data_IF_631245907125
#
_entry.id   IF_631245907125
#
_cell.length_a   1.000
_cell.length_b   1.000
_cell.length_c   1.000
_cell.angle_alpha   90.00
_cell.angle_beta   90.00
_cell.angle_gamma   90.00
#
_symmetry.space_group_name_H-M   'P 1'
#
loop_
_entity.id
_entity.type
_entity.pdbx_description
1 polymer ?
#
# COMPACT_ATOMS: atom_id res chain seq x y z
N UNK A 1 -56.46 34.84 27.52
CA UNK A 1 -55.67 35.17 26.45
C UNK A 1 -54.41 35.05 27.50
N UNK A 2 -53.21 34.06 27.18
CA UNK A 2 -52.38 34.04 27.90
C UNK A 2 -51.34 34.71 26.81
N UNK A 3 -50.23 35.93 27.70
CA UNK A 3 -49.53 36.44 27.12
C UNK A 3 -48.43 35.58 26.50
N UNK A 4 -47.98 35.96 25.11
CA UNK A 4 -47.26 35.38 24.02
C UNK A 4 -45.85 35.79 24.78
N UNK A 5 -45.15 34.88 25.21
CA UNK A 5 -43.43 35.02 26.15
C UNK A 5 -42.40 35.54 24.57
N UNK A 6 -42.47 36.40 24.85
CA UNK A 6 -41.29 37.25 23.24
C UNK A 6 -40.02 36.39 24.23
N UNK A 7 -38.96 35.77 22.87
CA UNK A 7 -37.99 34.88 23.40
C UNK A 7 -37.13 36.16 23.35
N UNK A 8 -36.49 36.28 23.85
CA UNK A 8 -34.61 37.07 23.93
C UNK A 8 -34.09 36.68 22.96
N UNK A 9 -33.72 37.38 21.93
CA UNK A 9 -33.53 36.81 20.44
C UNK A 9 -31.93 36.19 20.94
N UNK A 10 -31.04 37.42 21.75
CA UNK A 10 -30.06 37.54 22.74
C UNK A 10 -29.53 35.87 22.92
N UNK A 11 -30.27 35.09 23.48
CA UNK A 11 -30.04 33.56 23.71
C UNK A 11 -29.97 32.42 22.99
N UNK A 12 -30.54 33.15 21.61
CA UNK A 12 -30.27 32.16 20.39
C UNK A 12 -29.45 32.28 19.34
N UNK A 13 -28.74 33.49 19.80
CA UNK A 13 -27.50 34.30 18.95
C UNK A 13 -26.14 33.43 19.85
N UNK A 14 -26.74 33.54 21.16
CA UNK A 14 -25.45 32.83 22.01
C UNK A 14 -25.33 31.87 22.07
N UNK A 15 -26.58 30.64 21.54
CA UNK A 15 -26.43 29.41 21.35
C UNK A 15 -25.98 29.27 19.98
N UNK A 16 -26.13 29.46 19.27
CA UNK A 16 -25.25 29.57 17.77
C UNK A 16 -23.93 29.53 17.56
N UNK A 17 -23.61 31.15 18.63
CA UNK A 17 -22.45 31.06 18.39
C UNK A 17 -21.66 30.22 19.42
N UNK A 18 -21.60 29.60 20.69
CA UNK A 18 -21.32 28.33 21.22
C UNK A 18 -21.40 26.97 20.00
N UNK A 19 -22.35 26.69 19.57
CA UNK A 19 -22.09 25.73 18.59
C UNK A 19 -21.24 25.97 17.06
N UNK A 20 -21.06 27.31 17.05
CA UNK A 20 -20.19 27.55 16.05
C UNK A 20 -18.69 27.56 16.92
N UNK A 21 -18.46 28.01 17.74
CA UNK A 21 -17.36 27.95 18.54
C UNK A 21 -16.58 26.40 18.66
N UNK A 22 -17.75 25.41 19.38
CA UNK A 22 -17.46 24.39 19.17
C UNK A 22 -16.76 23.60 18.16
N UNK A 23 -17.67 23.69 17.10
CA UNK A 23 -17.64 22.92 15.81
C UNK A 23 -16.03 23.30 15.44
N UNK A 24 -15.74 24.68 15.20
CA UNK A 24 -14.82 25.54 14.76
C UNK A 24 -13.38 24.70 15.46
N UNK A 25 -13.64 24.96 17.09
CA UNK A 25 -12.80 24.38 18.32
C UNK A 25 -12.07 22.57 17.80
N UNK A 26 -13.38 22.07 17.40
CA UNK A 26 -13.39 20.57 17.46
C UNK A 26 -12.36 20.42 16.12
N UNK A 27 -12.23 21.31 14.97
CA UNK A 27 -11.92 20.87 13.85
C UNK A 27 -10.33 21.22 13.73
N UNK A 28 -10.08 22.26 14.40
CA UNK A 28 -9.26 23.40 15.02
C UNK A 28 -8.26 21.90 16.00
N UNK A 29 -8.86 21.23 16.61
CA UNK A 29 -8.24 20.42 17.49
C UNK A 29 -7.88 18.55 16.73
N UNK A 30 -8.84 18.40 16.03
CA UNK A 30 -8.09 17.58 14.77
C UNK A 30 -7.03 17.95 13.71
N UNK A 31 -6.89 18.74 13.55
CA UNK A 31 -6.09 19.41 12.18
C UNK A 31 -6.87 19.49 11.05
N UNK A 32 -7.78 18.42 11.13
CA UNK A 32 -8.24 18.27 9.54
C UNK A 32 -9.27 19.59 9.40
N UNK A 33 -9.05 20.55 8.36
CA UNK A 33 -9.41 21.85 8.51
C UNK A 33 -10.18 21.67 7.02
N UNK A 34 -9.89 20.53 6.01
CA UNK A 34 -10.50 20.29 4.78
C UNK A 34 -11.04 18.39 4.77
N UNK A 35 -11.93 18.32 4.20
CA UNK A 35 -12.80 16.99 3.75
C UNK A 35 -11.44 15.94 3.44
N UNK A 36 -11.13 14.79 3.59
CA UNK A 36 -10.73 13.71 2.40
C UNK A 36 -10.92 13.87 1.21
N UNK A 37 -9.95 14.62 0.57
CA UNK A 37 -10.57 14.16 -1.06
C UNK A 37 -10.68 12.81 -1.74
N UNK A 38 -11.59 12.72 -2.22
CA UNK A 38 -11.60 11.15 -3.31
C UNK A 38 -10.64 11.16 -4.35
N UNK A 39 -10.38 10.30 -5.29
CA UNK A 39 -10.04 10.14 -6.00
C UNK A 39 -10.05 11.05 -7.25
N UNK A 40 -11.26 11.01 -7.58
CA UNK A 40 -11.38 12.33 -8.66
C UNK A 40 -11.29 13.97 -8.47
N UNK A 41 -10.65 14.18 -7.06
CA UNK A 41 -10.25 15.09 -6.33
C UNK A 41 -9.04 15.49 -5.57
N UNK A 42 -8.33 14.16 -5.35
CA UNK A 42 -6.62 14.52 -5.52
C UNK A 42 -6.11 14.05 -6.81
N UNK A 43 -6.85 13.76 -7.75
CA UNK A 43 -5.94 13.25 -9.15
C UNK A 43 -5.36 11.87 -8.81
N UNK A 44 -4.90 11.61 -9.80
CA UNK A 44 -4.27 9.97 -10.09
C UNK A 44 -3.50 9.85 -11.16
N UNK A 45 -2.79 8.99 -11.64
CA UNK A 45 -1.76 8.60 -12.86
C UNK A 45 -3.02 6.58 -13.41
N UNK A 46 -3.30 7.15 -14.57
CA UNK A 46 -3.45 6.03 -15.24
C UNK A 46 -2.45 5.69 -16.17
N UNK A 47 -2.48 3.81 -15.97
CA UNK A 47 -1.83 3.62 -17.42
C UNK A 47 -2.15 1.95 -17.45
N UNK A 48 -2.29 1.83 -19.17
CA UNK A 48 -2.41 0.80 -19.39
C UNK A 48 -1.33 -0.17 -19.96
N UNK A 49 -0.80 -0.93 -19.89
CA UNK A 49 -0.15 -2.19 -19.64
C UNK A 49 -0.21 -2.93 -20.13
N UNK A 50 0.13 -3.34 -21.97
CA UNK A 50 -0.08 -4.23 -22.81
C UNK A 50 0.85 -5.34 -22.40
N UNK A 51 -0.35 -6.94 -22.31
CA UNK A 51 1.02 -7.67 -22.43
C UNK A 51 1.79 -8.44 -23.32
N UNK A 52 3.15 -8.47 -23.41
CA UNK A 52 3.77 -9.15 -24.35
C UNK A 52 4.43 -10.21 -23.79
N UNK A 53 3.29 -11.17 -24.69
CA UNK A 53 4.17 -12.99 -24.58
C UNK A 53 5.55 -13.07 -25.53
N UNK A 54 5.98 -14.37 -24.76
CA UNK A 54 7.40 -14.56 -25.15
C UNK A 54 7.22 -15.33 -26.64
N UNK A 55 7.97 -14.94 -27.66
CA UNK A 55 8.16 -15.97 -29.00
C UNK A 55 6.80 -17.34 -29.17
N UNK A 56 5.62 -17.25 -30.04
CA UNK A 56 5.22 -17.95 -29.95
C UNK A 56 4.31 -18.13 -29.06
N UNK A 57 4.24 -18.19 -28.13
CA UNK A 57 3.04 -17.94 -26.43
C UNK A 57 2.07 -16.84 -26.68
N UNK A 58 0.91 -17.72 -26.14
CA UNK A 58 -0.58 -17.23 -25.93
C UNK A 58 -0.61 -16.59 -24.47
N UNK A 59 -0.80 -15.23 -24.14
CA UNK A 59 -1.17 -14.64 -22.91
C UNK A 59 -2.52 -15.66 -22.30
N UNK A 60 -2.04 -16.17 -21.22
CA UNK A 60 -2.92 -16.69 -20.69
C UNK A 60 -3.65 -15.93 -19.36
N UNK A 61 -4.97 -15.97 -19.08
CA UNK A 61 -5.74 -15.40 -17.91
C UNK A 61 -5.12 -15.76 -16.74
N UNK A 62 -4.72 -17.22 -16.60
CA UNK A 62 -3.98 -17.41 -15.11
C UNK A 62 -2.35 -16.88 -14.96
N UNK A 63 -1.76 -16.21 -16.11
CA UNK A 63 -0.04 -15.62 -16.20
C UNK A 63 -0.73 -13.65 -15.96
N UNK A 64 -1.95 -13.45 -16.42
CA UNK A 64 -2.22 -12.40 -16.35
C UNK A 64 -2.71 -12.10 -14.47
N UNK A 65 -3.28 -12.87 -14.07
CA UNK A 65 -3.68 -12.44 -12.39
C UNK A 65 -2.55 -12.80 -11.74
N UNK A 66 -1.30 -13.22 -12.13
CA UNK A 66 -0.30 -13.78 -11.41
C UNK A 66 0.45 -12.38 -11.44
N UNK A 67 0.82 -11.56 -12.93
CA UNK A 67 1.52 -10.51 -13.19
C UNK A 67 0.20 -9.55 -12.42
N UNK A 68 -0.88 -9.64 -12.03
CA UNK A 68 -1.50 -8.30 -11.78
C UNK A 68 -0.87 -8.39 -9.71
N UNK A 69 -1.28 -9.41 -9.46
CA UNK A 69 -0.48 -9.86 -8.04
C UNK A 69 0.76 -9.43 -7.81
N UNK A 70 1.43 -9.40 -8.47
CA UNK A 70 3.02 -8.83 -8.87
C UNK A 70 3.17 -7.22 -8.89
N UNK A 71 2.13 -6.82 -9.76
CA UNK A 71 1.92 -5.65 -9.75
C UNK A 71 1.62 -4.51 -9.03
N UNK A 72 0.27 -5.20 -8.19
CA UNK A 72 -0.50 -5.09 -6.52
C UNK A 72 0.91 -4.93 -5.65
N UNK A 73 1.83 -6.21 -5.93
CA UNK A 73 2.85 -6.07 -4.88
C UNK A 73 3.89 -4.98 -4.86
N UNK A 74 4.34 -4.52 -6.24
CA UNK A 74 5.17 -3.60 -6.35
C UNK A 74 4.92 -2.14 -5.67
N UNK A 75 3.32 -2.01 -6.13
CA UNK A 75 2.89 -0.61 -6.12
C UNK A 75 2.80 -0.49 -4.38
N UNK A 76 2.16 -1.41 -3.96
CA UNK A 76 2.11 -1.30 -2.37
C UNK A 76 4.02 -0.90 -1.85
N UNK A 77 5.01 -1.53 -2.48
CA UNK A 77 6.25 -1.85 -2.50
C UNK A 77 6.91 -0.80 -2.33
N UNK A 78 6.40 0.53 -3.61
CA UNK A 78 6.66 2.10 -3.60
C UNK A 78 5.87 2.65 -2.51
N UNK A 79 5.31 2.40 -1.58
CA UNK A 79 4.54 3.35 -0.75
C UNK A 79 3.25 3.65 -0.86
N UNK A 80 2.77 3.60 -2.29
CA UNK A 80 1.49 3.38 -2.01
C UNK A 80 0.28 3.02 -2.07
N UNK A 81 -0.42 3.57 -1.18
CA UNK A 81 -1.96 2.53 -0.52
C UNK A 81 -2.74 3.09 -1.05
N UNK A 82 -3.59 2.17 -1.65
CA UNK A 82 -5.33 2.27 -2.12
C UNK A 82 -5.27 2.28 -3.49
N UNK A 83 -3.61 1.73 -4.37
CA UNK A 83 -3.73 2.00 -5.78
C UNK A 83 -4.46 0.72 -6.69
N UNK A 84 -5.67 0.57 -7.54
CA UNK A 84 -6.12 -0.58 -8.09
C UNK A 84 -5.81 -0.93 -9.22
N UNK A 85 -5.79 -1.97 -9.45
CA UNK A 85 -5.14 -2.81 -10.66
C UNK A 85 -6.15 -4.20 -10.79
N UNK A 86 -6.79 -3.99 -11.66
CA UNK A 86 -7.54 -4.92 -13.04
C UNK A 86 -7.01 -5.09 -14.11
N UNK A 87 -7.70 -6.25 -14.57
CA UNK A 87 -7.13 -7.12 -16.23
C UNK A 87 -8.41 -6.35 -16.75
N UNK A 88 -7.90 -5.64 -18.00
CA UNK A 88 -8.79 -5.28 -19.31
C UNK A 88 -8.95 -5.45 -20.51
N UNK A 89 -9.33 -6.83 -20.87
CA UNK A 89 -8.82 -8.07 -22.25
C UNK A 89 -7.60 -8.65 -21.69
N UNK A 90 -6.30 -8.13 -22.74
CA UNK A 90 -4.96 -8.60 -22.43
C UNK A 90 -4.22 -7.98 -21.81
N UNK A 91 -4.86 -6.54 -21.46
CA UNK A 91 -3.91 -5.44 -21.02
C UNK A 91 -4.06 -5.67 -19.25
N UNK A 92 -3.42 -4.72 -18.38
CA UNK A 92 -3.17 -5.07 -17.30
C UNK A 92 -3.59 -3.36 -17.00
N UNK A 93 -4.44 -2.84 -16.30
CA UNK A 93 -4.87 -1.57 -15.62
C UNK A 93 -4.38 -0.64 -14.64
N UNK A 94 -3.90 -0.22 -14.52
CA UNK A 94 -2.69 0.17 -12.76
C UNK A 94 -3.41 1.59 -12.91
N UNK A 95 -4.31 1.88 -11.70
CA UNK A 95 -4.74 3.11 -11.26
C UNK A 95 -4.03 3.28 -10.06
N UNK A 96 -2.80 4.55 -9.62
CA UNK A 96 -2.62 4.79 -8.63
C UNK A 96 -2.96 6.56 -8.24
N UNK A 97 -3.54 6.59 -6.74
CA UNK A 97 -4.00 7.70 -6.39
C UNK A 97 -2.68 8.51 -6.42
N UNK A 98 -2.77 9.70 -6.29
CA UNK A 98 -1.71 10.89 -6.23
C UNK A 98 -1.64 12.02 -7.31
N UNK A 99 -0.78 12.88 -7.04
CA UNK A 99 0.05 13.76 -7.32
C UNK A 99 1.29 13.07 -8.18
N UNK A 100 1.70 13.49 -9.12
CA UNK A 100 3.13 12.93 -9.87
C UNK A 100 3.69 11.85 -9.50
N UNK A 101 2.70 10.65 -9.19
CA UNK A 101 3.60 9.37 -9.62
C UNK A 101 4.24 8.01 -10.69
N UNK A 102 4.10 9.66 -11.73
CA UNK A 102 4.65 9.10 -12.89
C UNK A 102 5.75 8.20 -12.88
N UNK A 103 7.33 8.75 -12.42
CA UNK A 103 8.26 8.11 -11.83
C UNK A 103 8.13 6.49 -10.99
N UNK A 104 7.05 6.42 -9.98
CA UNK A 104 6.53 5.10 -9.62
C UNK A 104 6.15 4.65 -10.51
N UNK A 105 5.26 4.49 -11.34
CA UNK A 105 4.88 3.68 -12.22
C UNK A 105 5.61 3.38 -13.31
N UNK A 106 6.99 4.38 -14.07
CA UNK A 106 8.20 3.92 -15.10
C UNK A 106 8.52 2.47 -14.25
N UNK A 107 8.68 2.73 -12.80
CA UNK A 107 9.83 1.56 -11.77
C UNK A 107 8.70 0.27 -11.76
N UNK A 108 7.68 0.51 -11.89
CA UNK A 108 6.42 -0.80 -11.93
C UNK A 108 6.54 -1.27 -13.36
N UNK A 109 6.63 -0.39 -14.37
CA UNK A 109 6.82 -1.16 -15.66
C UNK A 109 8.21 -2.02 -16.45
N UNK A 110 9.35 -1.38 -15.45
CA UNK A 110 10.67 -2.02 -15.89
C UNK A 110 10.39 -3.36 -15.14
N UNK A 111 11.00 -4.29 -15.96
CA UNK A 111 11.07 -6.00 -15.72
C UNK A 111 12.08 -6.54 -14.73
N UNK A 112 12.13 -6.59 -13.38
CA UNK A 112 13.15 -7.17 -12.23
C UNK A 112 13.47 -8.52 -12.26
N UNK A 113 14.47 -8.79 -13.72
CA UNK A 113 14.63 -9.90 -13.50
C UNK A 113 16.14 -10.14 -12.48
N UNK A 114 15.91 -10.91 -11.65
CA UNK A 114 17.42 -11.16 -10.57
C UNK A 114 17.48 -12.83 -11.04
N UNK A 115 18.78 -12.81 -11.07
CA UNK A 115 19.94 -13.66 -11.56
C UNK A 115 20.73 -13.92 -11.20
N UNK A 116 20.82 -15.10 -9.96
CA UNK A 116 21.75 -15.66 -9.23
C UNK A 116 22.93 -16.56 -9.45
N UNK A 117 24.30 -15.99 -9.53
CA UNK A 117 25.38 -16.49 -10.33
C UNK A 117 26.44 -16.72 -9.46
N UNK A 118 26.92 -18.10 -9.05
CA UNK A 118 28.16 -18.53 -8.44
C UNK A 118 29.29 -17.63 -8.97
N UNK A 119 30.30 -16.98 -7.68
CA UNK A 119 31.84 -16.74 -8.25
C UNK A 119 32.50 -17.68 -8.16
N UNK A 120 33.27 -17.35 -9.25
CA UNK A 120 34.27 -18.38 -9.15
C UNK A 120 35.22 -17.61 -8.48
N UNK A 121 35.85 -18.66 -7.41
CA UNK A 121 37.62 -18.18 -6.78
C UNK A 121 38.49 -17.63 -7.52
N UNK A 122 38.67 -16.48 -7.79
CA UNK A 122 40.18 -16.00 -8.37
C UNK A 122 41.22 -16.52 -7.54
N UNK A 123 41.85 -17.54 -7.88
CA UNK A 123 43.55 -17.58 -7.30
C UNK A 123 44.61 -16.97 -7.43
N UNK A 124 43.78 -15.65 -7.65
CA UNK A 124 45.66 -14.46 -7.57
C UNK A 124 45.61 -14.41 -6.47
N UNK A 125 46.74 -14.02 -5.74
CA UNK A 125 48.02 -14.22 -5.12
C UNK A 125 48.30 -12.64 -4.55
N UNK A 126 47.20 -11.74 -5.51
CA UNK A 126 47.18 -10.67 -5.01
C UNK A 126 45.75 -9.64 -4.31
N UNK A 127 44.92 -10.82 -3.96
CA UNK A 127 43.32 -10.44 -3.47
C UNK A 127 43.83 -11.72 -1.93
N UNK A 128 44.27 -11.80 -1.23
CA UNK A 128 44.30 -12.29 0.09
C UNK A 128 44.16 -11.04 0.84
N UNK A 129 42.51 -10.72 0.77
CA UNK A 129 42.24 -9.59 1.65
C UNK A 129 40.62 -9.28 2.09
N UNK A 130 39.89 -10.41 1.92
CA UNK A 130 38.61 -10.31 2.38
C UNK A 130 38.16 -11.91 2.51
N UNK A 131 38.13 -12.04 3.70
CA UNK A 131 37.77 -13.34 4.69
C UNK A 131 35.82 -12.86 3.98
N UNK A 132 35.68 -14.05 3.24
CA UNK A 132 34.09 -13.69 3.59
C UNK A 132 33.70 -14.65 4.59
N UNK A 133 33.40 -13.56 5.31
CA UNK A 133 32.40 -14.33 7.11
C UNK A 133 31.29 -15.22 6.16
N UNK A 134 31.21 -16.43 6.51
CA UNK A 134 30.39 -16.94 6.24
C UNK A 134 28.84 -16.45 7.09
N UNK A 135 27.85 -15.83 6.59
CA UNK A 135 26.68 -15.33 7.24
C UNK A 135 25.69 -16.39 6.54
N UNK A 136 25.94 -17.64 6.80
CA UNK A 136 24.59 -18.18 6.39
C UNK A 136 23.85 -18.48 7.12
N UNK A 137 23.24 -17.32 7.87
CA UNK A 137 21.93 -17.66 8.55
C UNK A 137 20.55 -17.16 7.86
N UNK A 138 19.85 -18.24 7.15
CA UNK A 138 19.03 -18.60 6.58
C UNK A 138 18.16 -17.86 8.13
N UNK A 139 16.81 -16.82 7.91
CA UNK A 139 15.53 -16.89 8.94
C UNK A 139 14.74 -18.05 8.46
N UNK A 140 15.20 -19.00 9.89
CA UNK A 140 14.36 -19.87 10.22
C UNK A 140 13.34 -19.50 10.30
N UNK A 141 11.63 -20.16 9.58
CA UNK A 141 10.83 -19.88 10.30
C UNK A 141 10.64 -20.02 11.42
N UNK A 142 10.86 -20.23 12.55
CA UNK A 142 10.27 -20.38 13.75
C UNK A 142 8.73 -20.51 13.83
N UNK A 143 8.87 -22.21 14.17
CA UNK A 143 7.44 -22.94 14.39
C UNK A 143 6.68 -22.39 15.40
N UNK A 144 5.76 -21.96 15.21
CA UNK A 144 4.95 -21.37 16.27
C UNK A 144 4.56 -23.01 17.17
N UNK A 145 4.97 -22.96 18.44
CA UNK A 145 4.50 -24.37 19.28
C UNK A 145 2.87 -24.24 19.40
N UNK A 146 2.57 -25.58 18.73
CA UNK A 146 1.34 -25.71 19.48
C UNK A 146 0.65 -26.83 20.37
N UNK A 147 -0.25 -25.87 21.45
CA UNK A 147 0.09 -26.31 22.99
C UNK A 147 -1.10 -28.05 22.25
N UNK A 148 -0.11 -28.92 23.27
CA UNK A 148 -0.02 -30.62 23.20
C UNK A 148 -0.97 -30.69 24.34
N UNK A 149 -2.14 -31.55 24.73
CA UNK A 149 -3.11 -31.68 25.65
C UNK A 149 -2.18 -32.70 26.93
N UNK A 150 -2.51 -31.84 28.33
CA UNK A 150 -2.70 -32.37 29.49
C UNK A 150 -2.66 -33.69 29.54
N UNK A 151 -2.15 -34.76 30.23
CA UNK A 151 -2.72 -35.88 30.77
C UNK A 151 -3.13 -35.73 31.93
N UNK A 152 -4.57 -36.08 32.29
CA UNK A 152 -4.95 -35.98 34.04
C UNK A 152 -4.95 -37.74 33.98
N UNK A 153 -4.02 -38.01 34.85
CA UNK A 153 -4.07 -39.74 35.64
C UNK A 153 -4.10 -39.49 37.51
N UNK A 154 -4.61 -39.25 38.34
CA UNK A 154 -5.22 -40.38 38.67
C UNK A 154 -4.64 -41.00 39.94
N UNK A 155 -4.61 -40.39 41.39
CA UNK A 155 -4.67 -40.94 42.55
C UNK A 155 -5.78 -40.36 42.88
#
# INVERSE_FOLDING_TARGET
MPPAKRSKPSRGLLTVAVVLAALYGGMAATGHFGPQLGLDLEGGTMVTLAAKPGPGQKVTQSELNTAVNIMRNRVNGFGVANADVHTEGNNIVVAVPGKDKQGVLEKIGETALLSIRQVYESNDPAMTGATVQDSSALPTPTPTPSPAPSPSGLL
#
